data_IF_793306551347
#
_entry.id   IF_793306551347
#
_cell.length_a   1.000
_cell.length_b   1.000
_cell.length_c   1.000
_cell.angle_alpha   90.00
_cell.angle_beta   90.00
_cell.angle_gamma   90.00
#
_symmetry.space_group_name_H-M   'P 1'
#
loop_
_entity.id
_entity.type
_entity.pdbx_description
1 polymer ?
#
# COMPACT_ATOMS: atom_id res chain seq x y z
N UNK A 1 18.26 -30.77 -3.67
CA UNK A 1 18.08 -29.66 -4.12
C UNK A 1 18.94 -28.62 -2.97
N UNK A 2 19.70 -28.03 -4.27
CA UNK A 2 21.05 -26.86 -3.38
C UNK A 2 20.72 -25.70 -2.90
N UNK A 3 19.58 -25.10 -2.05
CA UNK A 3 18.85 -24.80 -1.56
C UNK A 3 20.52 -23.28 -1.41
N UNK A 4 20.86 -22.56 -2.17
CA UNK A 4 21.58 -21.71 -1.59
C UNK A 4 21.16 -20.96 0.01
N UNK A 5 21.55 -20.53 0.60
CA UNK A 5 20.83 -19.90 1.56
C UNK A 5 20.50 -18.53 1.37
N UNK A 6 19.55 -18.14 1.38
CA UNK A 6 18.62 -16.71 1.07
C UNK A 6 19.36 -16.08 2.49
N UNK A 7 19.72 -15.08 1.34
CA UNK A 7 20.45 -13.79 1.85
C UNK A 7 19.77 -12.59 2.35
N UNK A 8 19.68 -12.24 3.88
CA UNK A 8 19.12 -11.22 4.37
C UNK A 8 18.40 -9.88 3.57
N UNK A 9 19.21 -9.50 2.80
CA UNK A 9 18.75 -8.50 2.03
C UNK A 9 17.63 -9.02 1.12
N UNK A 10 17.40 -10.35 0.35
CA UNK A 10 16.35 -10.40 -0.44
C UNK A 10 14.97 -11.30 0.02
N UNK A 11 15.54 -11.51 1.25
CA UNK A 11 14.43 -11.82 2.39
C UNK A 11 14.05 -10.82 3.02
N UNK A 12 14.32 -9.45 3.45
CA UNK A 12 13.36 -8.35 3.56
C UNK A 12 12.96 -7.68 2.51
N UNK A 13 13.44 -7.61 0.98
CA UNK A 13 12.45 -7.09 0.33
C UNK A 13 11.16 -8.19 0.00
N UNK A 14 11.34 -8.86 -0.16
CA UNK A 14 10.27 -9.97 -0.16
C UNK A 14 9.25 -9.74 0.84
N UNK A 15 9.67 -9.59 2.40
CA UNK A 15 8.88 -9.49 3.19
C UNK A 15 8.13 -8.50 3.14
N UNK A 16 8.71 -7.14 2.91
CA UNK A 16 8.01 -5.76 2.24
C UNK A 16 7.37 -6.09 1.32
N UNK A 17 7.32 -6.38 0.27
CA UNK A 17 6.43 -6.92 -1.42
C UNK A 17 4.78 -7.76 -0.79
N UNK A 18 5.41 -8.41 0.26
CA UNK A 18 4.73 -9.44 0.68
C UNK A 18 3.74 -9.56 1.57
N UNK A 19 3.73 -8.27 2.56
CA UNK A 19 3.12 -7.62 3.45
C UNK A 19 2.47 -6.71 2.85
N UNK A 20 3.03 -6.11 1.77
CA UNK A 20 2.16 -4.89 1.66
C UNK A 20 0.88 -5.98 0.34
N UNK A 21 1.33 -6.58 0.05
CA UNK A 21 -0.11 -7.26 -1.04
C UNK A 21 -0.55 -7.78 0.19
N UNK A 22 -0.52 -8.04 1.20
CA UNK A 22 -1.17 -8.87 1.74
C UNK A 22 -2.35 -7.79 2.20
N UNK A 23 -2.24 -6.59 2.83
CA UNK A 23 -2.95 -5.48 2.88
C UNK A 23 -3.79 -5.43 1.89
N UNK A 24 -3.48 -4.81 0.64
CA UNK A 24 -4.22 -4.90 -0.46
C UNK A 24 -5.02 -5.61 -0.36
N UNK A 25 -4.81 -7.28 -0.43
CA UNK A 25 -5.25 -8.23 -0.85
C UNK A 25 -6.48 -8.48 0.27
N UNK A 26 -6.25 -8.24 1.22
CA UNK A 26 -7.53 -8.30 2.46
C UNK A 26 -8.27 -7.19 2.44
N UNK A 27 -8.08 -6.11 1.96
CA UNK A 27 -9.03 -5.02 1.83
C UNK A 27 -9.89 -5.32 0.45
N UNK A 28 -9.04 -6.49 -0.86
CA UNK A 28 -9.78 -6.18 -1.46
C UNK A 28 -11.23 -7.15 -1.50
N UNK A 29 -10.29 -8.31 -0.41
CA UNK A 29 -11.42 -9.21 -0.09
C UNK A 29 -12.38 -9.23 0.08
N UNK A 30 -12.25 -7.76 1.34
CA UNK A 30 -13.79 -7.31 2.05
C UNK A 30 -14.76 -6.55 0.96
N UNK A 31 -14.15 -5.63 0.06
CA UNK A 31 -14.59 -5.45 -1.17
C UNK A 31 -15.31 -5.81 -2.22
N UNK A 32 -14.97 -7.03 -2.57
CA UNK A 32 -15.22 -7.60 -3.00
C UNK A 32 -16.22 -9.15 -2.89
N UNK A 33 -16.50 -9.17 -1.37
CA UNK A 33 -16.55 -10.10 -0.74
C UNK A 33 -16.40 -11.48 -1.23
N UNK A 34 -14.95 -11.47 -1.59
CA UNK A 34 -14.30 -12.49 -1.95
C UNK A 34 -13.66 -13.40 -0.71
N UNK A 35 -14.52 -14.69 -0.71
CA UNK A 35 -13.49 -15.79 0.29
C UNK A 35 -12.38 -16.65 -0.33
N UNK A 36 -12.08 -16.83 -1.21
CA UNK A 36 -11.26 -17.38 -2.28
C UNK A 36 -10.51 -16.83 -1.98
N UNK A 37 -10.29 -15.17 -1.95
CA UNK A 37 -9.09 -14.48 -2.18
C UNK A 37 -9.13 -13.97 -0.38
N UNK A 38 -9.40 -14.26 0.45
CA UNK A 38 -9.21 -14.12 1.84
C UNK A 38 -8.62 -15.32 1.91
N UNK A 39 -8.86 -16.61 1.46
CA UNK A 39 -8.24 -17.56 1.92
C UNK A 39 -7.05 -17.58 0.99
N UNK A 40 -6.27 -16.82 0.67
CA UNK A 40 -4.77 -16.43 -0.05
C UNK A 40 -4.13 -15.57 0.72
N UNK A 41 -4.74 -14.68 1.54
CA UNK A 41 -4.23 -14.30 2.79
C UNK A 41 -3.63 -14.87 3.80
N UNK A 42 -4.55 -15.65 4.08
CA UNK A 42 -3.82 -16.48 5.09
C UNK A 42 -2.70 -17.74 3.98
N UNK A 43 -2.94 -18.05 3.22
CA UNK A 43 -1.72 -19.00 2.65
C UNK A 43 -0.59 -17.92 2.29
N UNK A 44 -0.43 -16.41 2.32
CA UNK A 44 0.65 -15.63 2.01
C UNK A 44 0.91 -15.45 3.45
N UNK A 45 0.13 -15.48 4.67
CA UNK A 45 0.56 -15.05 5.94
C UNK A 45 1.63 -16.35 6.70
N UNK A 46 1.33 -17.69 6.21
CA UNK A 46 2.18 -19.15 6.43
C UNK A 46 3.56 -18.85 6.07
N UNK A 47 3.24 -18.03 4.24
CA UNK A 47 4.93 -17.59 4.07
C UNK A 47 5.75 -16.97 4.68
N UNK A 48 5.27 -15.90 5.10
CA UNK A 48 5.74 -14.52 5.67
C UNK A 48 6.05 -15.00 7.39
N UNK A 49 5.20 -16.44 8.05
CA UNK A 49 5.55 -16.79 8.98
C UNK A 49 7.32 -17.69 9.01
N UNK A 50 7.40 -18.42 7.73
CA UNK A 50 8.36 -18.98 7.28
C UNK A 50 9.77 -18.40 6.61
N UNK A 51 9.24 -17.04 6.08
CA UNK A 51 10.34 -16.15 5.62
C UNK A 51 10.81 -15.60 7.07
N UNK A 52 10.20 -14.93 8.15
CA UNK A 52 10.36 -14.32 9.37
C UNK A 52 11.05 -15.14 10.15
N UNK A 53 10.95 -16.60 10.31
CA UNK A 53 11.40 -17.55 10.98
C UNK A 53 13.04 -17.36 10.48
N UNK A 54 13.03 -17.39 8.84
CA UNK A 54 14.56 -17.39 8.72
C UNK A 54 15.59 -16.14 8.72
N UNK A 55 14.76 -15.15 8.39
CA UNK A 55 15.35 -13.61 9.21
C UNK A 55 15.82 -13.46 10.16
N UNK A 56 15.20 -13.83 11.62
CA UNK A 56 15.56 -14.29 13.14
C UNK A 56 16.91 -14.84 12.77
N UNK A 57 16.97 -16.52 12.50
CA UNK A 57 17.90 -16.96 12.51
C UNK A 57 18.94 -16.54 11.62
N UNK A 58 18.86 -15.42 10.48
CA UNK A 58 20.48 -15.57 10.01
C UNK A 58 20.71 -13.87 10.91
N UNK A 59 19.90 -13.17 11.32
CA UNK A 59 19.98 -11.96 11.91
C UNK A 59 21.04 -12.55 13.50
N UNK A 60 20.08 -13.99 13.91
CA UNK A 60 21.10 -14.00 15.12
C UNK A 60 22.92 -15.05 14.96
N UNK A 61 22.56 -15.63 13.79
CA UNK A 61 24.28 -15.98 13.19
C UNK A 61 25.18 -15.08 12.92
N UNK A 62 24.39 -13.24 12.59
CA UNK A 62 25.09 -12.12 11.68
C UNK A 62 25.64 -11.77 13.07
N UNK A 63 25.50 -11.65 14.02
CA UNK A 63 25.55 -11.33 15.08
C UNK A 63 26.81 -11.79 16.25
N UNK A 64 27.70 -11.26 15.61
CA UNK A 64 29.36 -11.85 16.41
C UNK A 64 30.03 -10.71 17.35
N UNK A 65 29.43 -9.48 17.95
CA UNK A 65 29.70 -8.56 18.32
C UNK A 65 28.59 -7.86 18.94
N UNK A 66 29.15 -7.40 20.36
CA UNK A 66 28.04 -6.62 21.05
C UNK A 66 27.19 -5.05 19.73
N UNK A 67 28.41 -5.08 19.27
CA UNK A 67 27.79 -3.78 18.32
C UNK A 67 27.14 -4.37 17.22
N UNK A 68 27.50 -5.47 16.98
CA UNK A 68 26.77 -6.14 16.07
C UNK A 68 25.67 -6.68 16.22
N UNK A 69 24.98 -7.03 17.03
CA UNK A 69 23.61 -7.33 18.31
C UNK A 69 23.13 -5.95 17.95
N UNK A 70 23.62 -5.37 18.42
CA UNK A 70 22.75 -3.87 18.27
C UNK A 70 22.35 -3.14 17.17
N UNK A 71 23.19 -3.93 15.70
CA UNK A 71 22.73 -3.20 14.62
C UNK A 71 21.61 -4.55 14.16
N UNK A 72 21.92 -6.13 14.59
CA UNK A 72 20.72 -6.45 14.06
C UNK A 72 19.78 -6.32 14.66
N UNK A 73 19.05 -5.41 16.15
CA UNK A 73 18.34 -5.32 16.87
C UNK A 73 17.40 -4.13 15.81
N UNK A 74 17.95 -3.46 15.27
CA UNK A 74 16.96 -2.93 14.25
C UNK A 74 16.44 -3.22 13.15
N UNK A 75 17.44 -4.47 12.78
CA UNK A 75 16.25 -5.36 11.77
C UNK A 75 15.35 -6.44 12.23
N UNK A 76 15.38 -6.95 13.37
CA UNK A 76 14.63 -7.87 13.82
C UNK A 76 13.11 -6.66 14.34
N UNK A 77 13.70 -5.52 15.16
CA UNK A 77 12.10 -4.90 15.26
C UNK A 77 11.98 -4.82 14.03
N UNK A 78 12.32 -4.05 12.58
CA UNK A 78 11.96 -3.82 11.60
C UNK A 78 10.85 -5.15 10.93
N UNK A 79 11.74 -6.58 11.17
CA UNK A 79 11.04 -7.85 10.67
C UNK A 79 10.08 -8.16 11.30
N UNK A 80 10.14 -7.75 12.43
CA UNK A 80 8.71 -8.03 13.71
C UNK A 80 7.48 -7.40 13.61
N UNK A 81 7.45 -6.15 13.19
CA UNK A 81 6.49 -5.24 12.41
C UNK A 81 5.63 -5.57 11.43
N UNK A 82 6.81 -5.88 10.57
CA UNK A 82 5.94 -6.50 8.83
C UNK A 82 5.85 -8.10 9.68
N UNK A 83 5.86 -8.81 10.21
CA UNK A 83 5.45 -9.81 10.66
C UNK A 83 3.92 -9.77 11.46
N UNK A 84 3.58 -8.78 11.99
CA UNK A 84 2.72 -8.15 13.07
C UNK A 84 1.77 -7.45 11.80
N UNK A 85 2.25 -6.86 10.30
CA UNK A 85 1.49 -5.70 9.64
C UNK A 85 0.67 -7.76 8.73
N UNK A 86 1.46 -8.38 8.54
CA UNK A 86 0.75 -9.57 8.18
C UNK A 86 -0.21 -10.34 8.52
N UNK A 87 -0.39 -10.28 10.03
CA UNK A 87 -1.41 -10.97 10.95
C UNK A 87 -2.16 -9.92 10.69
N UNK A 88 -2.63 -8.08 11.27
CA UNK A 88 -3.23 -7.38 11.13
C UNK A 88 -4.35 -7.30 9.43
N UNK A 89 -3.70 -7.91 8.11
CA UNK A 89 -3.96 -7.75 6.89
C UNK A 89 -4.94 -9.48 7.42
N UNK A 90 -4.31 -10.87 7.59
CA UNK A 90 -5.28 -12.15 8.20
C UNK A 90 -6.69 -11.31 8.98
N UNK A 91 -6.39 -10.56 10.16
CA UNK A 91 -7.71 -10.37 10.28
C UNK A 91 -8.55 -9.69 9.54
N UNK A 92 -8.29 -8.55 8.94
CA UNK A 92 -9.25 -7.86 7.96
C UNK A 92 -9.87 -8.70 6.71
N UNK A 93 -9.00 -9.94 6.62
CA UNK A 93 -9.80 -10.92 5.61
C UNK A 93 -10.44 -11.84 6.36
N UNK A 94 -10.42 -11.82 7.83
CA UNK A 94 -11.16 -12.72 8.24
C UNK A 94 -12.15 -12.38 8.83
N UNK A 95 -12.90 -11.07 8.60
CA UNK A 95 -13.85 -10.19 7.90
C UNK A 95 -15.12 -11.27 6.83
N UNK A 96 -14.48 -11.33 5.81
CA UNK A 96 -14.84 -12.60 4.84
C UNK A 96 -15.33 -13.82 5.23
N UNK A 97 -14.07 -14.38 5.82
CA UNK A 97 -13.97 -15.89 6.12
C UNK A 97 -15.01 -16.27 7.03
N UNK A 98 -15.01 -15.87 8.15
CA UNK A 98 -16.01 -15.43 9.37
C UNK A 98 -17.22 -15.10 9.42
N UNK A 99 -17.83 -14.17 7.93
CA UNK A 99 -19.26 -13.95 7.53
C UNK A 99 -19.93 -12.49 9.02
N UNK A 100 -18.30 -12.04 8.76
CA UNK A 100 -18.94 -10.88 9.88
C UNK A 100 -19.40 -9.69 9.11
N UNK A 101 -20.65 -9.20 9.73
CA UNK A 101 -21.20 -8.13 8.92
C UNK A 101 -20.74 -7.25 8.67
N UNK A 102 -20.83 -6.13 7.33
CA UNK A 102 -20.39 -5.22 6.71
C UNK A 102 -21.22 -4.72 5.72
N UNK A 103 -22.12 -3.28 6.60
CA UNK A 103 -23.06 -2.54 6.27
C UNK A 103 -22.67 -2.31 4.34
N UNK A 104 -23.95 -2.51 3.57
CA UNK A 104 -23.45 -2.21 1.97
C UNK A 104 -22.99 -0.92 1.64
N UNK A 105 -23.18 0.06 2.51
CA UNK A 105 -23.04 1.18 2.35
C UNK A 105 -20.86 1.31 2.14
N UNK A 106 -20.57 0.50 2.95
CA UNK A 106 -19.18 0.69 3.20
C UNK A 106 -18.28 0.00 1.87
N UNK A 107 -19.48 -0.52 1.44
CA UNK A 107 -18.53 -1.46 0.01
C UNK A 107 -18.95 -0.21 -1.02
N UNK A 108 -20.27 0.56 -1.23
CA UNK A 108 -19.98 1.79 -2.54
C UNK A 108 -18.82 2.81 -1.76
N UNK A 109 -18.81 2.95 -0.55
CA UNK A 109 -17.52 4.22 -0.02
C UNK A 109 -16.15 3.73 -0.37
N UNK A 110 -15.92 2.72 -0.03
CA UNK A 110 -14.54 1.91 -0.51
C UNK A 110 -14.30 1.88 -1.88
N UNK A 111 -15.12 2.62 -3.08
CA UNK A 111 -14.84 3.27 -4.39
C UNK A 111 -14.51 4.30 -4.23
N UNK A 112 -14.19 4.99 -3.34
CA UNK A 112 -14.26 7.08 -3.32
C UNK A 112 -12.85 6.76 -2.20
N UNK A 113 -12.15 6.04 -2.39
CA UNK A 113 -11.06 5.63 -1.36
C UNK A 113 -9.60 6.75 -2.78
N UNK A 114 -8.82 6.67 -1.75
CA UNK A 114 -7.62 7.37 -2.31
C UNK A 114 -6.72 6.40 -3.22
N UNK A 115 -7.10 5.25 -3.08
CA UNK A 115 -6.43 3.79 -3.56
C UNK A 115 -7.92 2.50 -3.42
N UNK A 116 -7.79 2.31 -4.74
CA UNK A 116 -8.99 1.60 -4.80
C UNK A 116 -8.76 -0.18 -5.25
N UNK A 117 -9.34 -1.01 -4.98
CA UNK A 117 -8.91 -2.30 -5.46
C UNK A 117 -9.96 -2.70 -6.84
N UNK A 118 -9.50 -3.30 -8.37
CA UNK A 118 -10.44 -3.17 -9.01
C UNK A 118 -10.35 -4.50 -9.77
N UNK A 119 -10.87 -5.23 -10.40
CA UNK A 119 -11.09 -6.55 -11.30
C UNK A 119 -11.14 -6.61 -12.91
N UNK A 120 -10.48 -6.70 -13.37
CA UNK A 120 -10.89 -6.80 -14.98
C UNK A 120 -10.67 -8.08 -15.41
N UNK A 121 -11.52 -8.28 -16.29
CA UNK A 121 -11.47 -10.00 -17.35
C UNK A 121 -10.37 -9.44 -18.71
N UNK A 122 -9.28 -10.34 -18.87
CA UNK A 122 -8.80 -10.27 -19.95
C UNK A 122 -9.66 -10.52 -21.28
N UNK A 123 -10.18 -9.74 -21.88
CA UNK A 123 -11.08 -10.06 -22.94
C UNK A 123 -9.82 -10.75 -24.40
N UNK A 124 -10.46 -11.87 -25.12
CA UNK A 124 -10.40 -12.16 -26.52
C UNK A 124 -9.96 -11.43 -27.26
N UNK A 125 -8.51 -11.08 -27.44
CA UNK A 125 -8.36 -9.63 -28.56
C UNK A 125 -8.04 -8.78 -28.00
N UNK A 126 -8.09 -8.29 -26.99
CA UNK A 126 -7.69 -6.99 -25.90
C UNK A 126 -5.64 -6.94 -26.06
N UNK A 127 -5.78 -5.66 -25.68
CA UNK A 127 -4.26 -5.40 -25.62
C UNK A 127 -3.28 -6.16 -24.92
N UNK A 128 -4.23 -6.53 -23.66
CA UNK A 128 -3.62 -7.09 -22.83
C UNK A 128 -2.64 -9.15 -23.02
N UNK A 129 -4.11 -9.34 -24.46
CA UNK A 129 -4.16 -10.62 -24.18
C UNK A 129 -2.54 -11.52 -25.05
N UNK A 130 -2.22 -12.14 -24.27
CA UNK A 130 -0.96 -13.13 -24.92
C UNK A 130 0.44 -11.96 -24.76
N UNK A 131 0.07 -11.38 -23.45
CA UNK A 131 1.38 -10.18 -23.50
C UNK A 131 2.20 -10.72 -22.26
N UNK A 132 3.29 -10.29 -21.79
CA UNK A 132 3.72 -10.56 -20.63
C UNK A 132 3.32 -9.37 -19.36
N UNK A 133 3.18 -9.09 -18.03
CA UNK A 133 3.00 -8.00 -17.71
C UNK A 133 4.04 -6.61 -17.84
N UNK A 134 5.44 -6.45 -17.76
CA UNK A 134 5.98 -6.01 -18.29
C UNK A 134 5.69 -5.03 -19.70
N UNK A 135 5.51 -5.70 -20.43
CA UNK A 135 5.25 -4.82 -21.86
C UNK A 135 4.06 -4.09 -21.64
N UNK A 136 3.33 -4.08 -20.34
CA UNK A 136 1.85 -3.92 -20.22
C UNK A 136 2.58 -2.48 -19.44
N UNK A 137 3.15 -2.60 -18.65
CA UNK A 137 3.37 -1.25 -17.71
C UNK A 137 2.35 -0.24 -17.05
N UNK A 138 1.70 -1.08 -16.90
CA UNK A 138 0.38 -1.05 -15.65
C UNK A 138 0.16 -0.07 -14.65
N UNK A 139 1.61 -0.27 -13.76
CA UNK A 139 1.65 0.59 -12.83
C UNK A 139 1.99 1.89 -13.23
N UNK A 140 2.57 2.08 -14.65
CA UNK A 140 3.05 3.18 -15.12
C UNK A 140 2.39 4.06 -15.81
N UNK A 141 1.35 3.16 -16.73
CA UNK A 141 0.34 4.05 -17.97
C UNK A 141 -1.19 4.32 -17.22
N UNK A 142 -1.39 3.73 -16.22
CA UNK A 142 -2.70 3.52 -15.30
C UNK A 142 -2.42 3.94 -14.20
N UNK A 143 -1.53 3.77 -13.58
CA UNK A 143 -1.55 3.72 -12.00
C UNK A 143 -2.31 2.52 -11.11
N UNK A 144 -1.59 1.53 -11.74
CA UNK A 144 -2.69 -0.10 -10.99
C UNK A 144 -1.56 -0.82 -11.54
N UNK A 145 -1.35 -1.67 -9.99
CA UNK A 145 -0.29 -2.58 -9.79
C UNK A 145 -1.31 -3.84 -9.83
N UNK A 146 -0.73 -4.79 -10.47
CA UNK A 146 -1.31 -6.35 -10.47
C UNK A 146 -0.93 -6.69 -9.34
N UNK A 147 -2.09 -7.13 -8.60
CA UNK A 147 -1.93 -7.67 -7.11
C UNK A 147 -1.99 -8.98 -7.36
N UNK A 148 -3.06 -9.66 -7.78
CA UNK A 148 -3.13 -11.38 -8.44
C UNK A 148 -3.86 -11.55 -10.07
N UNK A 149 -3.76 -12.81 -10.47
CA UNK A 149 -4.44 -13.04 -11.30
C UNK A 149 -5.08 -14.45 -11.15
N UNK A 150 -6.63 -14.17 -11.72
CA UNK A 150 -7.39 -15.64 -11.36
C UNK A 150 -7.53 -16.25 -12.65
N UNK A 151 -7.11 -17.62 -12.66
CA UNK A 151 -6.63 -18.54 -14.28
C UNK A 151 -7.73 -19.14 -13.71
N UNK A 152 -9.15 -19.22 -14.32
CA UNK A 152 -10.15 -20.55 -13.87
C UNK A 152 -10.66 -20.49 -12.24
N UNK A 153 -9.50 -21.50 -11.79
CA UNK A 153 -9.75 -21.75 -10.27
C UNK A 153 -8.33 -21.49 -9.65
N UNK A 154 -7.77 -21.22 -10.06
CA UNK A 154 -5.95 -20.89 -9.84
C UNK A 154 -5.88 -19.74 -9.37
N UNK A 155 -5.07 -19.28 -8.64
CA UNK A 155 -4.41 -18.10 -7.86
C UNK A 155 -3.16 -17.75 -8.30
N UNK A 156 -3.01 -16.79 -9.01
CA UNK A 156 -1.13 -16.98 -9.36
C UNK A 156 -1.26 -15.54 -8.14
N UNK A 157 -0.47 -15.31 -7.22
CA UNK A 157 -0.10 -14.42 -6.60
C UNK A 157 1.29 -14.02 -6.51
N UNK A 158 2.17 -14.93 -6.90
CA UNK A 158 3.81 -14.54 -7.66
C UNK A 158 3.86 -13.82 -8.80
N UNK A 159 3.12 -12.49 -9.05
CA UNK A 159 2.57 -12.24 -10.31
C UNK A 159 3.97 -11.15 -10.45
N UNK A 160 4.62 -11.59 -11.65
CA UNK A 160 6.15 -10.86 -12.36
C UNK A 160 5.76 -10.43 -13.57
N UNK A 161 6.73 -9.35 -13.94
CA UNK A 161 6.75 -9.11 -15.23
C UNK A 161 6.93 -9.72 -16.19
N UNK A 162 7.07 -11.39 -15.92
CA UNK A 162 7.35 -12.42 -17.04
C UNK A 162 5.94 -13.30 -17.27
N UNK A 163 5.04 -12.94 -16.41
CA UNK A 163 3.77 -13.18 -16.11
C UNK A 163 2.57 -13.15 -17.19
N UNK A 164 2.67 -13.82 -18.36
CA UNK A 164 2.04 -13.99 -18.99
C UNK A 164 0.68 -13.92 -19.06
N UNK A 165 -0.46 -13.20 -19.45
CA UNK A 165 -2.03 -12.75 -19.55
C UNK A 165 -2.09 -13.52 -20.72
N UNK A 166 -3.79 -14.48 -20.56
CA UNK A 166 -4.19 -15.23 -21.51
C UNK A 166 -5.55 -14.84 -21.46
N UNK A 167 -6.36 -14.86 -22.29
CA UNK A 167 -7.95 -14.90 -22.66
C UNK A 167 -8.50 -15.74 -21.21
N UNK A 168 -9.52 -14.98 -20.29
CA UNK A 168 -10.33 -15.59 -19.38
C UNK A 168 -9.59 -15.43 -18.46
N UNK A 169 -8.02 -14.41 -18.08
CA UNK A 169 -7.97 -14.14 -16.88
C UNK A 169 -8.60 -13.00 -16.09
N UNK A 170 -8.65 -13.31 -14.59
CA UNK A 170 -9.19 -11.85 -13.97
C UNK A 170 -8.34 -11.51 -13.37
N UNK A 171 -7.81 -10.01 -13.51
CA UNK A 171 -6.79 -9.09 -12.65
C UNK A 171 -7.20 -8.87 -11.83
N UNK A 172 -7.19 -8.69 -10.45
CA UNK A 172 -7.10 -8.12 -9.34
C UNK A 172 -6.04 -6.97 -9.35
N UNK A 173 -6.42 -5.79 -9.46
CA UNK A 173 -5.41 -4.41 -8.77
C UNK A 173 -5.82 -4.04 -8.20
N UNK A 174 -4.83 -2.91 -7.86
CA UNK A 174 -4.66 -2.23 -6.89
C UNK A 174 -3.85 -0.54 -7.10
N UNK A 175 -4.44 0.46 -6.72
CA UNK A 175 -4.14 2.11 -7.39
C UNK A 175 -4.97 2.55 -7.49
N UNK A 176 -4.62 4.09 -8.31
CA UNK A 176 -5.57 5.31 -7.83
C UNK A 176 -7.26 4.84 -8.76
N UNK A 177 -7.86 5.19 -8.73
CA UNK A 177 -9.04 5.37 -9.33
C UNK A 177 -9.32 5.95 -10.64
N UNK A 178 -8.54 7.00 -11.27
CA UNK A 178 -8.72 7.98 -12.02
C UNK A 178 -8.09 6.78 -13.29
N UNK A 179 -6.91 5.87 -13.03
CA UNK A 179 -6.42 4.75 -13.49
C UNK A 179 -7.48 4.14 -14.16
N UNK A 180 -8.65 3.31 -13.83
CA UNK A 180 -9.58 2.71 -14.53
C UNK A 180 -10.20 2.88 -15.40
N UNK A 181 -10.08 3.65 -15.94
CA UNK A 181 -10.76 3.90 -17.31
C UNK A 181 -9.72 3.55 -18.54
N UNK A 182 -8.63 4.33 -18.06
CA UNK A 182 -7.25 3.01 -19.17
C UNK A 182 -7.29 2.14 -18.91
N UNK A 183 -7.25 1.51 -17.49
CA UNK A 183 -7.26 0.12 -17.59
C UNK A 183 -8.25 -1.28 -18.29
N UNK A 184 -9.42 -0.78 -18.43
CA UNK A 184 -10.60 -1.03 -18.97
C UNK A 184 -10.84 -0.71 -20.37
N UNK A 185 -9.75 0.13 -21.00
CA UNK A 185 -9.60 0.14 -22.26
C UNK A 185 -8.48 -0.86 -22.96
N UNK A 186 -7.28 -0.79 -21.73
CA UNK A 186 -6.09 -2.02 -22.41
C UNK A 186 -6.80 -3.74 -21.94
N UNK A 187 -8.12 -3.61 -21.40
CA UNK A 187 -8.77 -5.19 -21.29
C UNK A 187 -10.07 -5.67 -22.37
N UNK A 188 -10.05 -4.38 -22.56
CA UNK A 188 -11.21 -4.12 -23.66
C UNK A 188 -12.55 -4.53 -23.11
N UNK A 189 -13.03 -4.07 -21.81
CA UNK A 189 -13.97 -4.11 -21.02
C UNK A 189 -15.03 -3.25 -21.13
N UNK A 190 -16.00 -3.43 -20.48
CA UNK A 190 -16.76 -2.66 -20.85
C UNK A 190 -16.53 -1.53 -19.70
N UNK A 191 -17.26 0.33 -19.84
CA UNK A 191 -17.10 1.01 -19.15
C UNK A 191 -17.42 0.81 -17.79
N UNK A 192 -16.92 1.18 -16.64
CA UNK A 192 -17.04 0.68 -15.24
C UNK A 192 -17.87 2.16 -14.31
N UNK A 193 -19.14 2.01 -14.31
CA UNK A 193 -19.66 2.82 -12.95
C UNK A 193 -19.22 2.32 -11.80
N UNK A 194 -19.04 3.48 -10.65
CA UNK A 194 -18.95 3.17 -9.39
C UNK A 194 -19.93 2.95 -8.86
N UNK A 195 -20.33 1.87 -7.87
CA UNK A 195 -21.35 1.90 -6.98
C UNK A 195 -21.79 3.74 -6.64
N UNK A 196 -23.07 3.91 -6.79
CA UNK A 196 -23.65 4.89 -6.35
C UNK A 196 -24.24 4.77 -4.90
N UNK A 197 -23.94 5.67 -3.91
CA UNK A 197 -24.89 5.72 -2.90
C UNK A 197 -25.90 6.47 -2.80
N UNK A 198 -27.02 5.84 -2.23
CA UNK A 198 -28.62 6.16 -2.57
C UNK A 198 -28.62 7.71 -2.25
N UNK A 199 -29.09 8.48 -3.12
CA UNK A 199 -29.17 9.70 -2.98
C UNK A 199 -30.13 10.52 -2.28
N UNK A 200 -30.01 10.80 -1.14
CA UNK A 200 -30.87 11.68 -0.36
C UNK A 200 -31.33 11.38 0.97
N UNK A 201 -30.53 10.36 1.70
CA UNK A 201 -31.15 10.09 3.02
C UNK A 201 -30.38 11.53 4.08
N UNK A 202 -30.74 11.52 5.33
CA UNK A 202 -30.30 12.46 6.10
C UNK A 202 -29.10 11.58 6.58
N UNK A 203 -27.82 11.94 6.66
CA UNK A 203 -26.10 11.66 7.26
C UNK A 203 -26.58 10.32 8.69
N UNK A 204 -26.71 9.40 9.02
CA UNK A 204 -27.04 8.94 9.93
C UNK A 204 -25.62 8.63 10.67
N UNK A 205 -25.58 7.87 11.96
CA UNK A 205 -24.46 7.18 11.98
C UNK A 205 -23.69 6.31 11.80
N UNK A 206 -24.53 5.45 11.28
CA UNK A 206 -23.93 4.42 10.25
C UNK A 206 -22.86 5.39 9.26
N UNK A 207 -23.76 6.12 8.55
CA UNK A 207 -23.02 6.58 7.52
C UNK A 207 -21.30 7.40 7.74
N UNK A 208 -21.92 7.94 8.92
CA UNK A 208 -20.38 8.74 9.32
C UNK A 208 -19.43 7.39 9.76
N UNK A 209 -19.69 6.42 10.46
CA UNK A 209 -19.00 5.00 10.79
C UNK A 209 -18.09 4.52 9.60
N UNK A 210 -19.17 4.65 8.40
CA UNK A 210 -18.57 3.89 7.56
C UNK A 210 -17.33 4.88 6.31
N UNK A 211 -18.15 6.63 6.67
CA UNK A 211 -16.81 7.51 5.86
C UNK A 211 -15.39 7.34 6.38
N UNK A 212 -15.63 7.63 8.35
CA UNK A 212 -14.65 7.41 8.87
C UNK A 212 -13.76 6.19 8.44
N UNK A 213 -14.19 5.28 8.72
CA UNK A 213 -13.13 3.73 8.18
C UNK A 213 -12.61 3.82 6.81
N UNK A 214 -13.49 4.41 5.57
CA UNK A 214 -12.67 4.82 4.79
C UNK A 214 -11.39 5.74 4.80
N UNK A 215 -11.98 6.47 5.86
CA UNK A 215 -10.67 7.54 5.83
C UNK A 215 -9.26 6.77 7.00
N UNK A 216 -10.04 5.69 7.55
CA UNK A 216 -8.50 5.20 8.46
C UNK A 216 -8.15 4.14 7.38
N UNK A 217 -8.48 3.53 6.47
CA UNK A 217 -8.41 2.76 5.60
C UNK A 217 -7.04 3.65 4.65
N UNK A 218 -7.37 4.31 4.35
CA UNK A 218 -6.22 5.45 3.68
C UNK A 218 -5.17 5.98 4.66
N UNK A 219 -5.29 6.37 5.88
CA UNK A 219 -4.18 6.65 6.62
C UNK A 219 -3.92 5.51 7.18
N UNK A 220 -3.60 4.00 7.01
CA UNK A 220 -3.24 3.12 7.38
C UNK A 220 -2.28 2.76 6.36
N UNK A 221 -2.82 2.65 5.25
CA UNK A 221 -1.87 2.43 4.17
C UNK A 221 -1.05 3.98 3.51
N UNK A 222 -1.14 4.91 4.45
CA UNK A 222 -0.32 6.21 3.95
C UNK A 222 0.47 5.86 4.98
N UNK A 223 0.44 5.61 6.51
CA UNK A 223 1.66 4.97 7.48
C UNK A 223 2.10 3.97 6.78
N UNK A 224 2.06 3.39 6.40
CA UNK A 224 2.84 2.15 6.04
C UNK A 224 3.95 2.34 4.83
N UNK A 225 2.72 2.92 3.98
CA UNK A 225 4.15 3.70 3.14
C UNK A 225 5.31 5.09 3.42
N UNK A 226 4.63 5.72 4.24
CA UNK A 226 5.49 6.75 4.69
C UNK A 226 6.30 6.00 5.53
N UNK A 227 6.08 5.00 6.30
CA UNK A 227 7.26 4.09 7.31
C UNK A 227 8.27 3.36 6.75
N UNK A 228 7.83 2.45 4.97
CA UNK A 228 8.75 2.28 4.60
C UNK A 228 9.96 3.43 3.76
N UNK A 229 9.41 4.42 3.59
CA UNK A 229 9.87 5.50 3.01
C UNK A 229 10.92 6.58 4.19
N UNK A 230 10.58 6.40 5.43
CA UNK A 230 11.42 6.94 6.04
C UNK A 230 12.37 5.93 6.65
N UNK A 231 12.31 4.91 6.54
CA UNK A 231 13.50 3.85 6.50
C UNK A 231 14.28 3.90 5.72
N UNK A 232 14.07 3.81 4.18
CA UNK A 232 14.88 3.71 3.42
C UNK A 232 15.80 5.01 3.19
N UNK A 233 14.85 6.13 3.53
CA UNK A 233 15.32 7.82 3.10
C UNK A 233 16.39 8.06 4.20
N UNK A 234 15.92 6.87 5.56
CA UNK A 234 16.88 7.91 6.87
C UNK A 234 15.89 9.19 7.34
N UNK A 235 14.93 9.38 7.33
CA UNK A 235 14.17 10.85 7.43
C UNK A 235 13.43 10.61 8.48
N UNK A 236 13.99 11.42 9.00
CA UNK A 236 13.23 11.60 10.78
C UNK A 236 12.21 12.42 10.52
N UNK A 237 11.59 13.07 9.83
CA UNK A 237 10.08 14.16 9.39
C UNK A 237 9.32 13.15 8.89
N UNK A 238 9.69 12.01 7.86
CA UNK A 238 9.03 10.81 7.61
C UNK A 238 8.42 10.50 8.63
N UNK A 239 9.58 9.77 9.46
CA UNK A 239 9.64 9.06 11.00
C UNK A 239 8.08 9.58 11.88
N UNK A 240 8.30 10.88 12.25
CA UNK A 240 7.98 11.86 12.70
C UNK A 240 6.25 11.85 12.63
N UNK A 241 5.91 11.58 11.29
CA UNK A 241 4.94 12.02 10.97
C UNK A 241 3.92 10.77 10.26
N UNK A 242 4.62 9.70 10.57
CA UNK A 242 3.80 8.46 11.01
C UNK A 242 3.03 8.15 12.48
N UNK A 243 3.85 8.73 13.39
CA UNK A 243 3.71 9.32 14.39
C UNK A 243 2.00 10.07 14.75
N UNK A 244 2.02 11.02 13.71
CA UNK A 244 1.14 11.59 13.40
C UNK A 244 -0.52 10.97 12.98
N UNK A 245 -0.14 9.94 11.94
CA UNK A 245 -0.68 9.70 11.21
C UNK A 245 -1.97 8.57 12.44
N UNK A 246 -0.78 7.89 13.04
CA UNK A 246 -1.48 7.00 14.08
C UNK A 246 -1.73 7.56 15.32
N UNK A 247 -1.40 8.43 15.83
CA UNK A 247 -2.25 9.20 16.98
C UNK A 247 -3.95 9.80 16.08
N UNK A 248 -3.97 9.93 14.77
CA UNK A 248 -5.15 10.23 14.23
C UNK A 248 -6.02 8.87 13.89
N UNK A 249 -5.27 7.72 13.63
CA UNK A 249 -6.00 6.41 13.92
C UNK A 249 -6.99 5.79 15.03
N UNK A 250 -6.05 6.37 15.66
CA UNK A 250 -6.53 6.01 17.49
C UNK A 250 -7.86 6.56 17.85
N UNK A 251 -7.84 8.00 17.73
CA UNK A 251 -8.97 9.06 17.76
C UNK A 251 -9.90 8.68 16.48
N UNK A 252 -9.81 8.31 15.75
CA UNK A 252 -10.97 7.85 14.59
C UNK A 252 -11.31 6.50 15.16
N UNK A 253 -10.51 5.71 15.21
CA UNK A 253 -11.45 4.13 16.10
C UNK A 253 -12.03 4.62 17.23
N UNK A 254 -11.66 5.53 18.35
CA UNK A 254 -12.51 5.50 19.19
C UNK A 254 -13.80 6.46 18.75
N UNK A 255 -14.26 7.33 18.19
CA UNK A 255 -14.89 8.10 16.82
C UNK A 255 -16.07 6.82 16.56
N UNK A 256 -15.34 6.16 15.84
CA UNK A 256 -16.11 4.98 14.84
C UNK A 256 -16.78 4.06 15.74
N UNK A 257 -16.44 3.46 16.90
CA UNK A 257 -16.72 3.06 17.89
C UNK A 257 -18.09 3.51 18.60
N UNK A 258 -18.35 4.68 18.88
CA UNK A 258 -19.04 5.55 19.46
C UNK A 258 -20.62 5.77 18.48
N UNK A 259 -20.24 5.98 16.96
CA UNK A 259 -21.22 5.48 16.04
C UNK A 259 -21.97 4.38 15.56
N UNK A 260 -21.00 3.06 15.85
CA UNK A 260 -21.28 2.05 15.39
C UNK A 260 -22.41 1.49 16.61
N UNK A 261 -21.94 1.87 17.83
CA UNK A 261 -22.85 1.79 19.31
C UNK A 261 -24.21 2.76 19.45
N UNK A 262 -24.20 3.86 18.55
CA UNK A 262 -25.49 4.72 18.59
C UNK A 262 -26.64 3.96 17.16
N UNK A 263 -25.57 3.68 16.16
CA UNK A 263 -26.56 2.75 14.98
C UNK A 263 -27.12 1.76 15.17
N UNK A 264 -26.49 0.93 16.33
CA UNK A 264 -27.33 -0.43 17.00
C UNK A 264 -28.49 -0.18 18.31
N UNK A 265 -27.98 1.30 19.13
CA UNK A 265 -28.77 1.66 20.12
C UNK A 265 -29.96 2.62 19.09
N UNK A 266 -29.84 2.25 17.92
CA UNK A 266 -31.07 3.00 16.88
C UNK A 266 -31.79 1.78 16.13
N UNK A 267 -31.63 1.22 16.06
CA UNK A 267 -32.28 -0.47 16.14
C UNK A 267 -31.70 -1.06 14.43
N UNK A 268 -30.44 -0.83 14.65
CA UNK A 268 -29.09 -1.94 13.50
C UNK A 268 -28.87 -2.60 14.59
N UNK A 269 -29.21 -4.26 13.75
CA UNK A 269 -28.75 -5.40 14.25
C UNK A 269 -26.96 -5.24 14.09
N UNK A 270 -26.51 -5.73 15.30
CA UNK A 270 -25.54 -5.49 15.88
C UNK A 270 -24.34 -6.59 15.23
N UNK A 271 -25.06 -7.57 14.78
CA UNK A 271 -24.42 -8.67 13.82
C UNK A 271 -24.01 -8.35 12.99
N UNK A 272 -24.17 -7.04 11.99
CA UNK A 272 -24.21 -5.87 10.49
C UNK A 272 -23.21 -5.28 11.23
N UNK A 273 -22.81 -4.96 12.15
CA UNK A 273 -21.99 -3.74 12.21
C UNK A 273 -20.61 -4.59 12.77
N UNK A 274 -20.52 -5.65 12.91
CA UNK A 274 -19.53 -6.36 14.00
C UNK A 274 -18.01 -6.28 12.74
N UNK A 275 -17.83 -6.07 11.62
CA UNK A 275 -17.33 -5.94 10.45
C UNK A 275 -16.60 -5.29 10.56
N UNK A 276 -17.47 -3.50 10.66
CA UNK A 276 -16.75 -2.30 10.86
C UNK A 276 -15.90 -1.57 11.68
N UNK A 277 -15.74 -2.67 13.53
CA UNK A 277 -15.31 -2.62 14.51
C UNK A 277 -13.89 -3.51 14.31
N UNK A 278 -13.85 -4.91 13.61
CA UNK A 278 -12.87 -5.57 13.23
C UNK A 278 -12.24 -4.77 12.08
N UNK A 279 -12.94 -4.11 11.15
CA UNK A 279 -11.92 -3.54 9.72
C UNK A 279 -11.49 -1.87 10.78
N UNK A 280 -11.71 -1.27 11.68
CA UNK A 280 -11.06 0.15 12.36
C UNK A 280 -10.13 -0.57 13.37
N UNK A 281 -10.27 -1.57 14.05
CA UNK A 281 -9.13 -2.43 14.87
C UNK A 281 -7.55 -2.82 14.36
N UNK A 282 -8.15 -3.27 12.90
CA UNK A 282 -7.20 -3.81 12.14
C UNK A 282 -6.60 -2.64 11.48
N UNK A 283 -6.92 -1.07 11.31
CA UNK A 283 -6.18 -0.49 10.25
C UNK A 283 -5.78 0.54 11.33
N UNK A 284 -6.35 0.54 12.19
CA UNK A 284 -5.47 1.15 13.51
C UNK A 284 -4.19 0.01 13.85
N UNK A 285 -4.09 -1.11 14.01
CA UNK A 285 -3.19 -2.07 14.78
C UNK A 285 -1.99 -2.02 13.27
N UNK A 286 -2.53 -1.31 12.08
CA UNK A 286 -1.46 -1.37 10.95
C UNK A 286 -0.81 -0.03 11.30
N UNK A 287 -1.51 0.98 11.63
CA UNK A 287 -0.60 2.15 12.07
C UNK A 287 0.16 2.18 13.18
N UNK A 288 -0.23 1.26 14.32
CA UNK A 288 0.68 0.94 15.68
C UNK A 288 1.80 0.18 14.72
N UNK A 289 2.19 -0.94 13.64
CA UNK A 289 2.88 -1.57 13.16
C UNK A 289 3.84 -0.35 12.53
N UNK A 290 3.04 0.65 11.86
CA UNK A 290 4.18 1.05 11.03
C UNK A 290 5.06 2.35 11.64
N UNK A 291 3.93 2.67 12.91
CA UNK A 291 4.77 4.09 14.10
C UNK A 291 6.30 2.82 14.64
N UNK A 292 6.11 1.69 15.06
CA UNK A 292 6.87 0.55 15.64
C UNK A 292 8.09 0.37 14.45
N UNK A 293 7.97 0.38 13.47
CA UNK A 293 8.64 0.63 12.77
C UNK A 293 10.10 1.61 12.14
N UNK A 294 9.19 3.08 12.30
CA UNK A 294 9.82 3.88 12.21
C UNK A 294 10.35 4.47 13.65
N UNK A 295 10.40 4.03 15.18
CA UNK A 295 10.46 4.49 16.37
C UNK A 295 12.19 4.95 16.20
N UNK A 296 13.00 3.90 16.21
CA UNK A 296 14.59 4.00 15.96
C UNK A 296 14.86 5.42 15.09
N UNK A 297 14.24 5.56 13.87
CA UNK A 297 14.69 6.68 13.03
C UNK A 297 13.80 7.90 13.55
N UNK A 298 13.08 8.04 14.20
CA UNK A 298 12.42 9.11 14.88
C UNK A 298 13.44 9.74 15.84
N UNK A 299 13.29 8.40 16.58
CA UNK A 299 15.11 8.74 17.87
C UNK A 299 16.49 9.07 17.49
N UNK A 300 16.12 9.31 16.58
CA UNK A 300 17.88 9.46 15.58
C UNK A 300 18.72 8.17 15.91
N UNK A 301 18.37 7.35 16.02
CA UNK A 301 19.16 6.17 16.34
C UNK A 301 19.86 5.78 14.48
N UNK A 302 21.20 5.05 14.49
CA UNK A 302 21.96 4.47 13.51
C UNK A 302 21.20 3.37 12.91
N UNK A 303 20.23 3.31 11.97
CA UNK A 303 19.98 1.53 11.31
C UNK A 303 20.80 1.37 10.68
N UNK A 304 20.79 -0.16 10.46
CA UNK A 304 21.81 -1.01 9.91
C UNK A 304 21.34 -0.82 8.25
N UNK A 305 22.58 -0.68 7.95
CA UNK A 305 22.62 -0.22 6.47
C UNK A 305 21.64 -0.82 5.65
N UNK A 306 21.90 -2.16 5.73
CA UNK A 306 20.90 -3.42 5.19
C UNK A 306 19.89 -3.14 5.12
N UNK A 307 18.90 -2.50 5.90
CA UNK A 307 17.37 -2.14 5.79
C UNK A 307 17.40 -1.12 4.64
N UNK A 308 17.86 0.27 4.58
CA UNK A 308 17.83 1.11 3.39
C UNK A 308 18.13 0.66 2.35
N UNK A 309 19.24 -0.39 2.17
CA UNK A 309 18.96 -1.37 0.92
C UNK A 309 18.59 -2.64 0.50
N UNK A 310 17.77 -3.32 0.83
CA UNK A 310 16.97 -4.30 1.32
C UNK A 310 16.02 -3.87 0.55
N UNK A 311 14.98 -2.67 1.75
CA UNK A 311 13.55 -2.18 1.51
C UNK A 311 13.81 -1.07 0.00
N UNK A 312 14.90 -0.41 -0.58
CA UNK A 312 15.11 -0.08 -1.61
C UNK A 312 15.00 -0.76 -3.10
N UNK A 313 15.16 -1.99 -2.58
CA UNK A 313 15.37 -3.16 -3.81
C UNK A 313 13.84 -3.68 -4.20
N UNK A 314 12.78 -3.48 -3.41
CA UNK A 314 11.29 -3.34 -3.34
C UNK A 314 10.46 -3.10 -5.09
N UNK A 315 9.67 -3.65 -5.10
CA UNK A 315 9.00 -3.72 -6.40
C UNK A 315 8.37 -2.33 -6.18
N UNK A 316 7.97 -1.25 -5.19
CA UNK A 316 7.49 -0.14 -5.13
C UNK A 316 8.73 0.71 -4.03
N UNK A 317 9.26 1.54 -4.93
CA UNK A 317 10.52 2.38 -4.37
C UNK A 317 9.98 3.29 -3.77
N UNK A 318 10.65 4.33 -2.74
CA UNK A 318 10.69 5.48 -2.52
C UNK A 318 11.79 6.56 -2.53
N UNK A 319 11.44 7.52 -3.77
CA UNK A 319 12.01 8.39 -3.87
C UNK A 319 12.09 9.95 -3.45
N UNK A 320 13.60 10.35 -3.95
CA UNK A 320 13.69 12.22 -3.25
C UNK A 320 14.05 12.86 -4.52
N UNK A 321 13.21 13.54 -5.35
CA UNK A 321 13.32 14.52 -6.43
C UNK A 321 13.75 16.01 -6.01
N UNK A 322 14.45 16.52 -6.20
CA UNK A 322 14.62 17.99 -6.41
C UNK A 322 13.59 18.33 -7.80
N UNK A 323 12.97 19.37 -7.31
CA UNK A 323 12.40 20.44 -8.77
C UNK A 323 13.14 21.28 -9.37
N UNK A 324 13.94 20.66 -10.34
CA UNK A 324 14.96 22.15 -10.92
C UNK A 324 13.67 23.27 -11.54
N UNK A 325 14.05 24.21 -11.63
CA UNK A 325 13.69 25.24 -12.18
C UNK A 325 13.83 24.76 -13.86
N UNK A 326 12.40 25.26 -14.33
CA UNK A 326 12.16 24.90 -15.55
C UNK A 326 11.74 23.34 -16.07
N UNK A 327 11.59 22.43 -15.05
CA UNK A 327 11.15 21.09 -15.09
C UNK A 327 9.55 21.10 -15.31
N UNK A 328 9.17 20.33 -15.92
CA UNK A 328 7.80 20.16 -16.50
C UNK A 328 6.86 20.28 -14.99
N UNK A 329 7.44 19.64 -13.99
CA UNK A 329 6.77 19.76 -12.37
C UNK A 329 6.39 21.29 -12.11
N UNK A 330 7.71 21.99 -12.25
CA UNK A 330 7.49 22.98 -11.76
C UNK A 330 6.50 24.14 -12.04
N UNK A 331 5.76 24.86 -10.98
CA UNK A 331 5.01 25.09 -11.43
C UNK A 331 3.49 24.52 -12.12
N UNK A 332 2.97 23.63 -11.66
CA UNK A 332 1.98 22.91 -12.05
C UNK A 332 1.10 22.50 -10.77
N UNK A 333 -0.24 21.74 -10.57
CA UNK A 333 -0.21 21.13 -9.35
C UNK A 333 -0.72 19.92 -9.55
N UNK A 334 0.06 19.04 -8.24
CA UNK A 334 -0.32 17.64 -8.61
C UNK A 334 -1.25 17.46 -9.16
N UNK A 335 -2.66 17.65 -9.00
CA UNK A 335 -4.13 17.32 -9.63
C UNK A 335 -3.61 17.70 -11.29
N UNK A 336 -2.67 18.22 -11.83
CA UNK A 336 -2.53 18.72 -13.16
C UNK A 336 -1.78 17.68 -13.75
N UNK A 337 -0.60 17.37 -12.82
CA UNK A 337 0.52 16.20 -13.18
C UNK A 337 0.00 15.27 -13.19
N UNK A 338 -1.01 14.22 -12.48
CA UNK A 338 -1.51 13.40 -12.44
C UNK A 338 -0.53 11.92 -11.84
N UNK A 339 0.59 12.45 -10.88
CA UNK A 339 1.71 11.60 -11.14
C UNK A 339 1.23 10.18 -10.39
N UNK A 340 0.13 10.46 -10.25
CA UNK A 340 -0.04 8.82 -9.84
C UNK A 340 -0.86 7.96 -10.62
N UNK A 341 -0.82 8.31 -11.83
CA UNK A 341 -1.43 7.50 -12.86
C UNK A 341 0.19 7.49 -13.79
N UNK A 342 0.33 8.38 -14.57
CA UNK A 342 2.06 8.44 -15.19
C UNK A 342 3.04 9.65 -14.31
N UNK A 343 3.87 9.38 -14.04
CA UNK A 343 4.70 7.82 -13.96
C UNK A 343 4.03 6.16 -12.82
N UNK A 344 3.17 6.65 -11.89
CA UNK A 344 2.58 5.96 -10.94
C UNK A 344 2.74 6.12 -9.66
N UNK A 345 3.32 7.11 -9.53
CA UNK A 345 3.89 8.05 -7.69
C UNK A 345 2.91 8.56 -7.11
N UNK A 346 2.69 8.34 -6.73
CA UNK A 346 1.97 8.50 -5.01
C UNK A 346 2.86 9.97 -4.24
N UNK A 347 2.99 10.68 -4.29
CA UNK A 347 3.55 11.82 -3.47
C UNK A 347 3.26 12.34 -2.29
N UNK A 348 4.02 11.42 -0.97
CA UNK A 348 4.06 11.40 0.08
C UNK A 348 4.56 12.64 1.11
N UNK A 349 5.36 13.37 0.67
CA UNK A 349 5.56 14.60 1.18
C UNK A 349 6.11 15.41 0.22
N UNK A 350 6.60 16.98 0.35
CA UNK A 350 6.77 17.71 -0.04
C UNK A 350 8.00 18.65 0.60
N UNK A 351 9.12 18.60 0.49
CA UNK A 351 10.03 19.64 1.40
C UNK A 351 10.16 20.71 0.63
N UNK A 352 9.87 21.70 1.32
CA UNK A 352 9.81 23.27 1.07
C UNK A 352 10.53 24.24 2.18
N UNK A 353 11.37 24.79 1.88
CA UNK A 353 11.98 26.09 2.87
C UNK A 353 12.16 25.24 3.98
N UNK A 354 13.09 24.38 4.29
CA UNK A 354 13.67 23.25 5.50
C UNK A 354 12.08 22.55 6.18
N UNK A 355 10.71 23.03 5.84
CA UNK A 355 9.44 22.52 6.77
C UNK A 355 8.98 21.58 5.26
N UNK A 356 7.96 20.45 5.63
CA UNK A 356 7.17 19.35 4.87
C UNK A 356 5.82 19.71 4.90
N UNK A 357 5.65 19.33 3.84
CA UNK A 357 3.86 19.40 3.26
C UNK A 357 3.62 17.98 3.43
N UNK A 358 3.25 17.24 4.45
CA UNK A 358 3.07 16.12 3.73
C UNK A 358 1.20 15.82 3.36
N UNK A 359 1.31 14.52 3.12
CA UNK A 359 -0.32 13.94 2.04
C UNK A 359 -0.38 15.39 1.11
N UNK A 360 0.44 15.99 0.87
CA UNK A 360 -0.22 17.17 -0.23
C UNK A 360 -1.54 16.60 -1.53
N UNK A 361 -2.31 17.46 -1.52
CA UNK A 361 -3.45 17.49 -2.01
C UNK A 361 -3.34 18.06 -3.76
N UNK A 362 -4.36 17.29 -4.06
CA UNK A 362 -3.99 17.61 -5.12
C UNK A 362 -4.22 19.41 -6.11
N UNK A 363 -4.50 19.84 -4.80
CA UNK A 363 -4.46 21.44 -5.81
C UNK A 363 -2.83 22.04 -5.21
N UNK A 364 -1.85 21.37 -4.34
CA UNK A 364 -0.74 21.73 -3.97
C UNK A 364 -0.21 21.69 -5.24
N UNK A 365 0.49 23.43 -5.67
CA UNK A 365 1.55 23.39 -6.63
C UNK A 365 3.01 23.17 -6.54
N UNK A 366 3.74 22.30 -7.15
CA UNK A 366 5.27 22.30 -7.11
C UNK A 366 5.87 23.71 -7.56
N UNK A 367 6.99 23.94 -6.84
CA UNK A 367 7.85 25.02 -7.82
C UNK A 367 9.17 24.56 -7.14
N UNK A 368 9.52 25.44 -8.35
CA UNK A 368 11.22 25.08 -7.90
C UNK A 368 11.95 25.43 -6.81
N UNK A 369 12.76 24.76 -6.26
CA UNK A 369 13.64 24.58 -5.14
C UNK A 369 12.68 23.39 -4.28
N UNK A 370 11.65 22.89 -4.51
CA UNK A 370 10.97 22.10 -3.57
C UNK A 370 12.22 20.64 -3.94
N UNK A 371 11.66 19.65 -2.88
CA UNK A 371 11.84 18.33 -3.20
C UNK A 371 11.13 17.35 -2.54
N UNK A 372 9.84 16.75 -3.70
CA UNK A 372 9.09 16.07 -3.97
C UNK A 372 10.20 13.89 -3.01
N UNK A 373 9.01 14.24 -2.36
CA UNK A 373 9.37 12.41 -1.41
C UNK A 373 8.24 11.87 -1.79
N UNK A 374 8.17 10.86 -2.98
CA UNK A 374 7.28 9.87 -3.49
C UNK A 374 7.80 8.39 -3.35
N UNK A 375 6.65 7.29 -3.17
CA UNK A 375 6.73 5.79 -3.53
C UNK A 375 5.80 5.51 -4.42
N UNK A 376 6.65 4.72 -5.70
CA UNK A 376 5.89 3.88 -6.91
C UNK A 376 6.58 3.18 -7.53
N UNK A 377 6.05 2.63 -8.46
CA UNK A 377 6.87 1.57 -8.89
C UNK A 377 8.39 1.87 -9.53
N UNK A 378 9.34 1.22 -9.44
CA UNK A 378 10.62 1.01 -10.18
C UNK A 378 10.81 1.48 -11.52
N UNK A 379 9.98 1.25 -12.08
CA UNK A 379 9.83 1.14 -13.65
C UNK A 379 9.95 2.77 -13.96
N UNK A 380 9.03 3.78 -13.32
CA UNK A 380 8.32 4.81 -13.56
C UNK A 380 9.30 5.99 -12.63
N UNK A 381 10.37 4.87 -11.96
CA UNK A 381 11.74 6.46 -11.46
C UNK A 381 12.43 7.12 -12.39
N UNK A 382 12.94 6.38 -13.48
CA UNK A 382 13.80 7.03 -14.21
C UNK A 382 12.80 8.28 -15.20
N UNK A 383 11.53 8.05 -15.48
CA UNK A 383 10.64 9.26 -15.73
C UNK A 383 10.04 10.16 -14.96
N UNK A 384 9.96 10.16 -13.81
CA UNK A 384 9.91 10.79 -12.47
C UNK A 384 10.90 12.04 -12.80
N UNK A 385 12.17 11.50 -12.41
CA UNK A 385 13.61 12.20 -12.57
C UNK A 385 13.75 12.98 -13.17
N UNK A 386 13.09 12.28 -14.86
CA UNK A 386 13.25 13.14 -15.97
C UNK A 386 12.34 14.27 -15.63
N UNK A 387 11.29 14.32 -15.59
CA UNK A 387 9.68 15.32 -15.15
C UNK A 387 10.73 16.66 -14.02
N UNK A 388 11.36 15.87 -12.93
CA UNK A 388 11.90 16.63 -12.13
C UNK A 388 13.40 17.67 -12.68
N UNK A 389 13.40 17.34 -13.83
CA UNK A 389 15.32 17.34 -14.47
C UNK A 389 16.00 16.90 -13.50
N UNK A 390 15.89 15.86 -13.01
CA UNK A 390 16.81 15.04 -12.20
C UNK A 390 17.51 14.17 -12.61
N UNK A 391 18.98 14.31 -13.20
CA UNK A 391 20.08 13.24 -13.29
C UNK A 391 20.23 12.20 -12.58
N UNK A 392 19.52 10.97 -12.48
CA UNK A 392 20.37 9.75 -11.86
C UNK A 392 21.46 9.67 -12.19
N UNK A 393 22.26 9.52 -11.06
CA UNK A 393 23.65 8.92 -11.71
C UNK A 393 23.55 7.51 -11.15
N UNK A 394 23.73 6.94 -12.90
CA UNK A 394 23.94 5.77 -13.13
C UNK A 394 24.90 4.77 -12.08
N UNK A 395 24.64 4.10 -11.22
CA UNK A 395 25.35 3.67 -10.21
C UNK A 395 26.35 2.69 -11.15
N UNK A 396 27.64 3.15 -10.92
CA UNK A 396 28.92 2.15 -11.12
C UNK A 396 28.80 0.97 -10.56
N UNK A 397 28.43 0.06 -11.18
CA UNK A 397 28.40 -1.11 -10.44
C UNK A 397 30.19 -1.71 -9.85
#
# INVERSE_FOLDING_TARGET
>A
MDERPRNLRAMLAEAKDTSELMVDLAYASVYFGDPDMAEEVDELEEQMSELVHDMRAVCVLAARSPREAEGMSSVLQVVSAIERMANDAVDIARIVTHRLGIPRQLVADLSDAEEVSHRVLVSDGSHMAHRPLSSLELTVQAGMRVMAVRRGRQWITDVDGDTVLVPGDVLFLHGSPDGITRLRELAAAPVWEPPRPDEGEVLTDLDRAVDVLVEMKNLSEAAVGVAYSALVLGDRGLAAEVGHLEESLDEMRDHLELWVLRAAADGMDPSSLRGLLHLAEAAEDLGDQARAMVWLVEEGEELHPILGIALGEADEVAVRFPVAEGSTVAGSTLKDLQLNIEPGFTVLAIRRDGGYVYRPRGAVRLVAGDEIIASGPEEGQALLATMCRWELLEDEG
#
